data_IF_149793257268
#
_entry.id   IF_149793257268
#
_cell.length_a   1.000
_cell.length_b   1.000
_cell.length_c   1.000
_cell.angle_alpha   90.00
_cell.angle_beta   90.00
_cell.angle_gamma   90.00
#
_symmetry.space_group_name_H-M   'P 1'
#
loop_
_entity.id
_entity.type
_entity.pdbx_description
1 polymer ?
#
# COMPACT_ATOMS: atom_id res chain seq x y z
N UNK A 1 -53.84 25.12 29.63
CA UNK A 1 -52.94 24.01 28.75
C UNK A 1 -51.66 24.64 27.82
N UNK A 2 -50.35 24.14 28.37
CA UNK A 2 -49.19 24.80 27.72
C UNK A 2 -48.87 23.51 26.68
N UNK A 3 -48.79 23.20 25.63
CA UNK A 3 -48.57 21.60 25.31
C UNK A 3 -46.66 21.78 24.73
N UNK A 4 -46.23 21.10 25.77
CA UNK A 4 -44.72 20.80 25.64
C UNK A 4 -44.72 20.15 24.62
N UNK A 5 -43.88 20.34 23.47
CA UNK A 5 -43.07 20.10 22.04
C UNK A 5 -41.82 19.49 22.49
N UNK A 6 -41.81 17.97 22.27
CA UNK A 6 -40.29 17.91 22.80
C UNK A 6 -39.78 17.59 21.80
N UNK A 7 -38.46 18.61 21.38
CA UNK A 7 -37.83 18.45 20.52
C UNK A 7 -36.62 16.97 20.90
N UNK A 8 -36.65 16.18 20.18
CA UNK A 8 -36.04 15.18 20.10
C UNK A 8 -34.62 15.63 19.67
N UNK A 9 -34.02 16.15 20.76
CA UNK A 9 -32.30 15.71 20.36
C UNK A 9 -32.05 14.67 19.77
N UNK A 10 -31.37 14.89 18.34
CA UNK A 10 -30.75 13.80 17.24
C UNK A 10 -29.60 14.19 17.62
N UNK A 11 -29.18 13.20 18.54
CA UNK A 11 -27.21 13.77 18.74
C UNK A 11 -26.80 13.05 17.32
N UNK A 12 -25.71 13.97 16.68
CA UNK A 12 -25.35 14.02 15.20
C UNK A 12 -24.51 12.31 15.86
N UNK A 13 -24.43 11.54 14.52
CA UNK A 13 -23.90 10.57 14.32
C UNK A 13 -22.45 10.23 15.04
N UNK A 14 -21.91 9.68 15.92
CA UNK A 14 -20.79 9.50 16.27
C UNK A 14 -19.33 9.86 15.07
N UNK A 15 -18.82 11.17 15.43
CA UNK A 15 -17.85 11.67 13.85
C UNK A 15 -16.99 10.67 14.60
N UNK A 16 -16.75 9.77 13.70
CA UNK A 16 -15.77 9.10 13.43
C UNK A 16 -14.31 9.57 14.16
N UNK A 17 -13.83 9.43 15.09
CA UNK A 17 -12.96 10.28 15.85
C UNK A 17 -11.44 9.87 14.75
N UNK A 18 -11.79 11.27 14.33
CA UNK A 18 -10.12 11.50 13.76
C UNK A 18 -8.94 11.22 14.81
N UNK A 19 -8.92 10.28 14.58
CA UNK A 19 -7.27 9.65 15.33
C UNK A 19 -6.37 10.17 14.34
N UNK A 20 -5.99 11.31 15.43
CA UNK A 20 -5.12 12.36 15.07
C UNK A 20 -3.48 11.50 14.59
N UNK A 21 -3.34 11.29 14.13
CA UNK A 21 -1.64 9.69 13.59
C UNK A 21 -1.20 10.82 13.39
N UNK A 22 -0.86 11.76 14.21
CA UNK A 22 0.27 12.43 14.03
C UNK A 22 1.95 11.47 14.49
N UNK A 23 3.04 11.75 13.63
CA UNK A 23 3.89 11.10 12.92
C UNK A 23 3.77 9.45 12.37
N UNK A 24 2.41 9.63 11.39
CA UNK A 24 2.28 8.40 10.85
C UNK A 24 2.16 9.08 9.48
N UNK A 25 2.98 8.04 8.84
CA UNK A 25 3.13 8.75 7.30
C UNK A 25 1.84 7.65 6.72
N UNK A 26 0.35 8.15 6.01
CA UNK A 26 -0.29 7.63 5.30
C UNK A 26 -0.65 8.09 3.74
N UNK A 27 -0.78 6.78 3.13
CA UNK A 27 -1.09 7.09 1.36
C UNK A 27 -0.02 7.21 0.56
N UNK A 28 0.20 8.03 0.19
CA UNK A 28 1.40 8.31 -1.00
C UNK A 28 3.01 8.69 0.09
N UNK A 29 2.43 8.78 1.27
CA UNK A 29 3.96 9.33 2.17
C UNK A 29 4.46 7.87 2.52
N UNK A 30 3.50 6.95 2.94
CA UNK A 30 3.86 5.90 3.17
C UNK A 30 4.59 4.99 2.22
N UNK A 31 4.17 4.99 1.00
CA UNK A 31 4.41 4.39 0.12
C UNK A 31 5.64 4.92 -0.79
N UNK A 32 5.66 6.20 -0.33
CA UNK A 32 7.10 6.80 -1.03
C UNK A 32 8.61 6.49 0.21
N UNK A 33 8.25 6.56 1.14
CA UNK A 33 9.16 6.09 2.43
C UNK A 33 9.52 4.32 1.70
N UNK A 34 8.41 3.59 1.85
CA UNK A 34 8.23 2.03 1.31
C UNK A 34 9.83 1.98 0.66
N UNK A 35 9.40 2.57 -0.21
CA UNK A 35 10.11 2.84 -1.66
C UNK A 35 11.56 3.33 -1.50
N UNK A 36 11.95 4.02 -0.73
CA UNK A 36 13.13 4.20 -0.40
C UNK A 36 13.87 3.62 0.44
N UNK A 37 12.75 2.69 0.80
CA UNK A 37 13.51 1.75 1.91
C UNK A 37 13.87 0.60 0.93
N UNK A 38 12.94 0.02 0.39
CA UNK A 38 13.22 -0.56 -0.55
C UNK A 38 14.80 -0.55 -1.50
N UNK A 39 14.32 0.74 -2.01
CA UNK A 39 15.93 1.35 -3.28
C UNK A 39 17.21 1.06 -2.35
N UNK A 40 17.11 1.91 -0.75
CA UNK A 40 18.13 1.81 0.03
C UNK A 40 18.87 0.37 0.09
N UNK A 41 18.23 -0.29 0.21
CA UNK A 41 18.20 -2.17 0.91
C UNK A 41 18.74 -2.79 -0.68
N UNK A 42 18.94 -2.50 -2.07
CA UNK A 42 19.20 -2.75 -3.29
C UNK A 42 20.81 -3.58 -2.80
N UNK A 43 21.32 -3.45 -2.25
CA UNK A 43 22.64 -4.21 -1.89
C UNK A 43 22.44 -5.33 -0.75
N UNK A 44 21.65 -5.41 -0.39
CA UNK A 44 21.51 -6.54 1.16
C UNK A 44 20.09 -7.16 0.50
N UNK A 45 19.31 -7.00 -0.65
CA UNK A 45 18.71 -8.27 -1.14
C UNK A 45 19.18 -8.88 -2.59
N UNK A 46 18.94 -9.93 -2.71
CA UNK A 46 19.03 -10.19 -4.08
C UNK A 46 17.77 -10.16 -5.27
N UNK A 47 18.02 -9.02 -5.55
CA UNK A 47 16.93 -8.54 -6.60
C UNK A 47 16.77 -9.54 -7.69
N UNK A 48 16.29 -10.21 -8.39
CA UNK A 48 15.85 -10.90 -9.40
C UNK A 48 15.73 -10.24 -10.80
N UNK A 49 14.83 -9.04 -10.41
CA UNK A 49 14.34 -8.09 -11.64
C UNK A 49 13.67 -6.27 -10.69
N UNK A 50 14.16 -5.82 -11.35
CA UNK A 50 14.05 -4.25 -11.07
C UNK A 50 14.24 -3.43 -11.87
N UNK A 51 12.87 -2.54 -12.29
CA UNK A 51 13.19 -1.24 -13.03
C UNK A 51 13.11 -0.38 -12.79
N UNK A 52 13.87 0.40 -12.65
CA UNK A 52 14.49 2.31 -12.10
C UNK A 52 13.99 2.16 -10.57
N UNK A 53 14.19 0.70 -10.33
CA UNK A 53 13.58 0.83 -8.44
C UNK A 53 11.99 1.30 -8.61
N UNK A 54 11.01 1.73 -10.00
CA UNK A 54 10.02 1.86 -9.68
C UNK A 54 8.93 0.90 -9.43
N UNK A 55 9.08 -0.44 -9.66
CA UNK A 55 8.85 -2.10 -9.79
C UNK A 55 9.50 -3.19 -9.78
N UNK A 56 9.22 -4.54 -9.30
CA UNK A 56 10.25 -5.36 -9.25
C UNK A 56 9.87 -6.56 -8.71
N UNK A 57 10.67 -7.62 -8.57
CA UNK A 57 10.35 -8.51 -7.85
C UNK A 57 11.76 -8.69 -6.75
N UNK A 58 11.48 -9.67 -5.75
CA UNK A 58 13.55 -10.65 -4.83
C UNK A 58 12.73 -11.69 -4.64
N UNK A 59 13.97 -12.62 -4.02
CA UNK A 59 13.49 -13.71 -3.23
C UNK A 59 13.46 -12.84 -1.53
N UNK A 60 12.89 -13.04 -0.77
CA UNK A 60 13.17 -13.17 0.70
C UNK A 60 13.34 -14.65 1.81
N UNK A 61 14.26 -14.89 2.02
CA UNK A 61 14.93 -15.37 2.04
C UNK A 61 14.18 -16.00 3.56
N UNK A 62 14.30 -15.02 4.88
CA UNK A 62 13.25 -15.45 5.63
C UNK A 62 12.20 -15.80 5.96
N UNK A 63 11.21 -15.45 5.25
CA UNK A 63 10.05 -16.31 4.78
C UNK A 63 9.80 -17.12 3.53
N UNK A 64 10.76 -17.14 2.98
CA UNK A 64 10.76 -18.20 1.82
C UNK A 64 9.86 -17.91 0.56
N UNK A 65 9.38 -16.94 0.18
CA UNK A 65 8.66 -15.87 -0.72
C UNK A 65 9.21 -15.06 -1.61
N UNK A 66 8.83 -14.65 -2.39
CA UNK A 66 8.86 -13.62 -3.47
C UNK A 66 7.82 -12.79 -3.06
N UNK A 67 8.73 -11.53 -2.93
CA UNK A 67 8.12 -10.17 -2.72
C UNK A 67 8.31 -9.53 -4.26
N UNK A 68 6.62 -9.34 -4.55
CA UNK A 68 6.12 -8.21 -5.79
C UNK A 68 6.47 -7.03 -5.00
N UNK A 69 6.82 -5.87 -5.54
CA UNK A 69 6.32 -4.66 -5.48
C UNK A 69 6.22 -3.62 -7.20
N UNK A 70 5.06 -2.85 -7.39
CA UNK A 70 5.03 -2.00 -8.16
C UNK A 70 4.08 -0.59 -7.73
N UNK A 71 5.44 0.30 -8.28
CA UNK A 71 4.75 1.83 -8.02
C UNK A 71 4.55 2.91 -8.99
N UNK A 72 4.28 2.24 -10.24
CA UNK A 72 3.95 2.96 -11.39
C UNK A 72 3.15 4.02 -11.47
N UNK A 73 2.14 3.46 -10.70
CA UNK A 73 1.08 4.20 -10.98
C UNK A 73 0.76 5.97 -9.70
N UNK A 74 1.78 5.72 -8.84
CA UNK A 74 1.67 6.42 -7.91
C UNK A 74 0.90 6.13 -6.21
N UNK A 75 0.66 4.67 -6.93
CA UNK A 75 0.11 3.72 -5.22
C UNK A 75 1.06 2.62 -5.18
N UNK A 76 1.51 2.26 -4.11
CA UNK A 76 2.09 1.16 -3.40
C UNK A 76 1.49 -0.25 -3.57
N UNK A 77 1.09 -0.59 -4.39
CA UNK A 77 1.72 -2.14 -4.18
C UNK A 77 2.16 -3.10 -4.23
N UNK A 78 2.36 -3.92 -3.27
CA UNK A 78 3.08 -4.87 -2.12
C UNK A 78 2.43 -6.22 -2.37
N UNK A 79 3.18 -7.77 -2.86
CA UNK A 79 2.18 -8.60 -3.02
C UNK A 79 3.41 -9.39 -2.48
N UNK A 80 2.76 -10.66 -1.56
CA UNK A 80 3.66 -12.51 -1.71
C UNK A 80 3.03 -13.47 -2.61
N UNK A 81 4.13 -13.44 -3.34
CA UNK A 81 3.79 -14.89 -4.38
C UNK A 81 4.71 -16.29 -3.62
N UNK A 82 4.26 -17.26 -4.04
CA UNK A 82 4.89 -18.75 -4.03
C UNK A 82 6.49 -18.64 -4.65
N UNK A 83 5.79 -18.16 -5.83
CA UNK A 83 6.82 -18.52 -7.09
C UNK A 83 7.52 -17.37 -8.05
N UNK A 84 8.37 -17.34 -8.68
CA UNK A 84 9.11 -16.28 -9.06
C UNK A 84 8.12 -16.09 -10.58
N UNK A 85 7.41 -17.19 -11.32
CA UNK A 85 6.58 -17.04 -12.15
C UNK A 85 5.28 -15.59 -11.96
N UNK A 86 5.01 -16.73 -10.44
CA UNK A 86 3.25 -15.48 -9.98
C UNK A 86 4.17 -14.16 -9.89
N UNK A 87 5.65 -14.00 -9.41
CA UNK A 87 5.84 -12.67 -9.22
C UNK A 87 5.74 -11.84 -10.54
N UNK A 88 6.61 -12.58 -11.50
CA UNK A 88 6.72 -11.95 -13.22
C UNK A 88 5.60 -11.58 -13.64
N UNK A 89 4.41 -12.34 -13.67
CA UNK A 89 2.84 -12.20 -13.93
C UNK A 89 2.10 -11.41 -13.47
N UNK A 90 2.40 -10.95 -12.35
CA UNK A 90 1.73 -9.24 -11.89
C UNK A 90 1.71 -8.47 -12.41
N UNK A 91 3.76 -8.27 -12.52
CA UNK A 91 4.19 -7.01 -13.11
C UNK A 91 3.89 -7.21 -14.23
N UNK A 92 3.80 -8.34 -15.43
CA UNK A 92 3.04 -8.11 -16.84
C UNK A 92 1.90 -7.50 -16.80
N UNK A 93 0.75 -8.38 -15.80
CA UNK A 93 -0.58 -7.80 -15.96
C UNK A 93 -0.61 -6.38 -15.69
N UNK A 94 0.20 -5.90 -14.54
CA UNK A 94 0.50 -4.25 -14.27
C UNK A 94 0.43 -3.28 -14.92
N UNK A 95 0.76 -3.51 -16.53
CA UNK A 95 0.75 -2.67 -17.41
C UNK A 95 -0.49 -2.79 -17.85
N UNK A 96 -1.80 -3.24 -17.95
CA UNK A 96 -3.14 -3.89 -18.34
C UNK A 96 -3.69 -3.10 -17.20
N UNK A 97 -3.28 -3.54 -15.85
CA UNK A 97 -4.45 -2.67 -14.68
C UNK A 97 -4.08 -0.98 -15.07
N UNK A 98 -3.00 -0.40 -15.90
CA UNK A 98 -2.92 0.90 -15.68
C UNK A 98 -4.01 1.91 -17.09
N UNK A 99 -4.33 0.92 -17.99
CA UNK A 99 -5.19 0.89 -19.55
C UNK A 99 -6.46 1.26 -19.49
N UNK A 100 -7.07 0.97 -18.35
CA UNK A 100 -8.49 1.52 -17.92
C UNK A 100 -8.94 3.00 -16.90
#
# INVERSE_FOLDING_TARGET
MKNTKHEKHVLPPPSLKTLHLNGLLLGDQAAECLYHLIAGERGSRNYVFSKFNEYGYFYEPFIRRWIVFDNRAGDCYVEVCDTDKQAAKILEDGEQLLAA
#
